data_IF_802077927815
#
_entry.id   IF_802077927815
#
_cell.length_a   1.000
_cell.length_b   1.000
_cell.length_c   1.000
_cell.angle_alpha   90.00
_cell.angle_beta   90.00
_cell.angle_gamma   90.00
#
_symmetry.space_group_name_H-M   'P 1'
#
loop_
_entity.id
_entity.type
_entity.pdbx_description
1 polymer ?
#
# COMPACT_ATOMS: atom_id res chain seq x y z
N UNK A 1 4.34 31.42 -25.07
CA UNK A 1 3.15 30.88 -25.58
C UNK A 1 2.95 29.08 -25.04
N UNK A 2 2.95 28.72 -23.79
CA UNK A 2 3.35 27.35 -23.80
C UNK A 2 2.33 26.65 -22.33
N UNK A 3 2.23 27.80 -21.52
CA UNK A 3 1.11 27.42 -20.67
C UNK A 3 -0.32 27.29 -20.93
N UNK A 4 -1.00 28.00 -21.89
CA UNK A 4 -2.55 27.81 -22.45
C UNK A 4 -2.11 26.67 -23.19
N UNK A 5 -1.23 25.99 -23.92
CA UNK A 5 -1.43 25.16 -24.68
C UNK A 5 -1.31 23.76 -24.14
N UNK A 6 -0.54 23.72 -22.82
CA UNK A 6 -0.73 22.43 -21.94
C UNK A 6 -2.03 22.56 -21.23
N UNK A 7 -2.40 23.71 -20.85
CA UNK A 7 -3.48 23.66 -20.23
C UNK A 7 -4.79 23.01 -20.99
N UNK A 8 -4.72 23.27 -22.09
CA UNK A 8 -5.71 22.82 -23.06
C UNK A 8 -5.67 21.44 -23.12
N UNK A 9 -4.15 20.71 -23.76
CA UNK A 9 -4.16 19.47 -23.32
C UNK A 9 -4.76 18.47 -22.79
N UNK A 10 -3.96 19.11 -21.19
CA UNK A 10 -4.07 18.51 -19.87
C UNK A 10 -6.17 18.44 -20.01
N UNK A 11 -6.92 19.88 -20.23
CA UNK A 11 -8.10 19.68 -20.30
C UNK A 11 -8.57 18.24 -21.12
N UNK A 12 -8.21 18.42 -22.25
CA UNK A 12 -9.18 17.44 -23.58
C UNK A 12 -8.39 15.97 -22.96
N UNK A 13 -7.08 15.76 -22.02
CA UNK A 13 -6.67 14.65 -21.43
C UNK A 13 -7.61 14.04 -20.34
N UNK A 14 -7.58 15.10 -19.73
CA UNK A 14 -9.06 14.21 -18.60
C UNK A 14 -10.21 14.32 -19.00
N UNK A 15 -10.82 14.82 -19.84
CA UNK A 15 -12.11 14.82 -20.67
C UNK A 15 -12.01 13.27 -21.13
N UNK A 16 -11.06 12.98 -22.08
CA UNK A 16 -10.92 11.48 -22.36
C UNK A 16 -11.07 10.62 -21.28
N UNK A 17 -10.21 10.72 -20.33
CA UNK A 17 -10.10 9.92 -19.14
C UNK A 17 -11.25 9.81 -18.81
N UNK A 18 -12.12 10.62 -18.44
CA UNK A 18 -13.53 10.71 -17.70
C UNK A 18 -14.35 10.11 -19.14
N UNK A 19 -14.15 9.07 -19.16
CA UNK A 19 -15.16 8.06 -20.07
C UNK A 19 -16.60 7.85 -19.15
N UNK A 20 -17.38 8.76 -19.12
CA UNK A 20 -18.83 8.40 -18.01
C UNK A 20 -19.42 7.25 -19.09
N UNK A 21 -18.88 6.37 -18.66
CA UNK A 21 -19.52 4.89 -18.92
C UNK A 21 -20.67 5.04 -18.00
N UNK A 22 -22.10 4.57 -19.30
CA UNK A 22 -23.39 4.24 -18.87
C UNK A 22 -23.05 3.02 -18.35
N UNK A 23 -23.75 3.15 -16.84
CA UNK A 23 -23.70 1.73 -16.04
C UNK A 23 -24.99 0.70 -16.46
N UNK A 24 -25.74 1.22 -17.53
CA UNK A 24 -26.82 0.06 -17.92
C UNK A 24 -26.33 -0.40 -19.35
N UNK A 25 -25.14 -0.26 -19.58
CA UNK A 25 -24.41 -0.99 -20.98
C UNK A 25 -23.23 -1.70 -20.35
N UNK A 26 -22.94 -2.52 -19.27
CA UNK A 26 -22.40 -2.96 -18.07
C UNK A 26 -22.62 -4.41 -17.99
N UNK A 27 -21.95 -5.26 -18.17
CA UNK A 27 -22.58 -7.09 -17.69
C UNK A 27 -22.21 -7.00 -16.30
N UNK A 28 -21.20 -5.92 -15.76
CA UNK A 28 -21.31 -6.10 -14.31
C UNK A 28 -21.63 -4.81 -13.45
N UNK A 29 -22.84 -5.05 -12.67
CA UNK A 29 -22.69 -3.83 -11.82
C UNK A 29 -22.13 -2.99 -11.05
N UNK A 30 -21.40 -2.00 -12.06
CA UNK A 30 -20.84 -0.87 -11.17
C UNK A 30 -20.66 -0.62 -9.46
N UNK A 31 -22.17 -0.12 -9.57
CA UNK A 31 -22.14 0.81 -8.14
C UNK A 31 -22.35 -0.85 -6.98
N UNK A 32 -22.60 -2.05 -7.47
CA UNK A 32 -22.67 -2.94 -6.54
C UNK A 32 -21.10 -4.25 -6.50
N UNK A 33 -20.02 -3.19 -6.51
CA UNK A 33 -19.08 -3.44 -6.53
C UNK A 33 -18.73 -3.84 -4.81
N UNK A 34 -18.18 -4.62 -4.46
CA UNK A 34 -17.39 -4.82 -2.70
C UNK A 34 -16.64 -3.43 -2.47
N UNK A 35 -16.15 -2.59 -3.64
CA UNK A 35 -15.40 -1.53 -2.74
C UNK A 35 -16.09 -0.03 -2.61
N UNK A 36 -17.69 -0.44 -3.15
CA UNK A 36 -18.19 0.90 -2.99
C UNK A 36 -19.54 0.38 -1.75
N UNK A 37 -19.57 -0.44 -1.41
CA UNK A 37 -20.31 -1.31 -0.50
C UNK A 37 -19.85 -0.51 1.33
N UNK A 38 -20.66 -0.56 2.01
CA UNK A 38 -19.67 0.39 3.31
C UNK A 38 -19.54 -1.11 3.93
N UNK A 39 -18.18 -0.99 4.77
CA UNK A 39 -17.72 -2.24 5.79
C UNK A 39 -18.93 -2.88 6.53
N UNK A 40 -19.22 -3.48 6.85
CA UNK A 40 -19.52 -4.21 8.04
C UNK A 40 -18.78 -4.03 9.42
N UNK A 41 -19.82 -3.92 10.51
CA UNK A 41 -19.09 -3.63 11.99
C UNK A 41 -17.78 -5.47 12.00
N UNK A 42 -18.33 -6.46 11.45
CA UNK A 42 -17.36 -7.56 11.40
C UNK A 42 -15.68 -7.64 10.42
N UNK A 43 -15.83 -7.16 9.37
CA UNK A 43 -15.17 -6.41 8.26
C UNK A 43 -13.93 -5.49 9.06
N UNK A 44 -14.56 -4.67 9.92
CA UNK A 44 -13.94 -3.64 10.54
C UNK A 44 -13.30 -4.10 11.86
N UNK A 45 -13.74 -4.82 12.51
CA UNK A 45 -13.23 -5.74 13.56
C UNK A 45 -12.09 -6.14 13.29
N UNK A 46 -12.34 -7.33 11.65
CA UNK A 46 -11.10 -8.20 11.29
C UNK A 46 -9.98 -7.52 11.00
N UNK A 47 -9.98 -6.49 10.15
CA UNK A 47 -9.25 -5.48 9.90
C UNK A 47 -8.36 -4.95 10.34
N UNK A 48 -9.11 -4.27 12.06
CA UNK A 48 -8.79 -4.20 12.90
C UNK A 48 -7.46 -5.02 13.84
N UNK A 49 -8.33 -6.41 14.09
CA UNK A 49 -7.14 -7.35 14.79
C UNK A 49 -6.08 -7.45 13.53
N UNK A 50 -6.01 -7.79 12.23
CA UNK A 50 -4.97 -7.53 11.58
C UNK A 50 -3.70 -6.90 11.44
N UNK A 51 -4.16 -5.74 11.45
CA UNK A 51 -3.55 -4.32 11.35
C UNK A 51 -3.06 -4.38 12.84
N UNK A 52 -3.67 -4.97 13.88
CA UNK A 52 -2.78 -5.51 15.36
C UNK A 52 -1.46 -6.38 15.18
N UNK A 53 -1.99 -6.95 14.74
CA UNK A 53 -0.84 -8.33 14.81
C UNK A 53 0.19 -8.51 13.67
N UNK A 54 -0.06 -7.24 12.74
CA UNK A 54 1.26 -7.44 11.48
C UNK A 54 2.04 -6.20 12.36
N UNK A 55 1.38 -4.99 13.57
CA UNK A 55 2.23 -4.13 14.04
C UNK A 55 3.12 -4.93 14.84
N UNK A 56 2.50 -5.84 15.82
CA UNK A 56 3.74 -6.51 16.74
C UNK A 56 4.39 -7.39 15.92
N UNK A 57 4.08 -7.92 14.72
CA UNK A 57 5.15 -8.53 13.73
C UNK A 57 6.26 -7.84 13.16
N UNK A 58 6.06 -6.53 13.16
CA UNK A 58 6.85 -5.76 12.66
C UNK A 58 8.03 -4.79 13.97
N UNK A 59 7.14 -5.29 15.55
CA UNK A 59 8.19 -4.90 16.56
C UNK A 59 9.61 -5.72 16.94
N UNK A 60 9.13 -6.82 16.10
CA UNK A 60 9.21 -8.31 16.93
C UNK A 60 10.82 -8.40 15.14
N UNK A 61 11.05 -7.49 14.30
CA UNK A 61 12.13 -7.41 13.22
C UNK A 61 12.88 -7.05 14.02
N UNK A 62 14.65 -7.46 13.08
CA UNK A 62 15.65 -6.74 13.38
C UNK A 62 15.65 -5.06 13.38
N UNK A 63 16.47 -4.54 14.28
CA UNK A 63 16.51 -2.99 13.91
C UNK A 63 16.52 -2.37 13.07
N UNK A 64 17.23 -2.87 11.75
CA UNK A 64 17.65 -2.20 10.62
C UNK A 64 16.19 -2.30 9.34
N UNK A 65 15.98 -3.91 9.79
CA UNK A 65 14.84 -4.47 9.43
C UNK A 65 13.43 -3.49 9.44
N UNK A 66 13.39 -3.20 10.95
CA UNK A 66 11.97 -2.58 11.31
C UNK A 66 12.05 -1.21 10.67
N UNK A 67 13.02 -0.08 10.76
CA UNK A 67 13.69 0.87 10.55
C UNK A 67 12.94 1.15 9.25
N UNK A 68 13.63 0.45 8.39
CA UNK A 68 13.20 0.77 6.42
C UNK A 68 11.88 0.51 6.36
N UNK A 69 11.06 -0.79 7.30
CA UNK A 69 9.62 -0.76 7.07
C UNK A 69 8.72 0.07 7.68
N UNK A 70 9.56 0.97 8.60
CA UNK A 70 8.19 1.85 9.14
C UNK A 70 9.19 3.56 8.26
N UNK A 71 10.05 3.62 7.82
CA UNK A 71 10.83 4.72 7.11
C UNK A 71 9.34 4.62 5.38
N UNK A 72 9.52 3.24 5.02
CA UNK A 72 8.93 3.06 3.87
C UNK A 72 7.27 3.33 3.86
N UNK A 73 6.53 2.92 4.57
CA UNK A 73 5.53 2.72 4.96
C UNK A 73 4.45 3.73 5.61
N UNK A 74 5.11 3.94 6.88
CA UNK A 74 4.61 4.71 7.39
C UNK A 74 5.17 6.20 7.29
N UNK A 75 6.41 6.52 6.94
CA UNK A 75 7.12 7.75 6.51
C UNK A 75 6.58 8.08 5.04
N UNK A 76 6.25 7.13 4.14
CA UNK A 76 6.40 7.40 2.69
C UNK A 76 7.60 7.52 1.91
N UNK A 77 8.68 7.35 2.59
CA UNK A 77 10.18 8.28 1.81
C UNK A 77 10.20 6.79 0.68
N UNK A 78 10.98 7.18 -0.35
CA UNK A 78 11.47 6.25 -1.56
C UNK A 78 12.83 5.32 -0.34
N UNK A 79 13.30 4.68 -1.22
CA UNK A 79 14.33 3.54 -0.93
C UNK A 79 15.76 4.74 -0.97
N UNK A 80 15.79 6.20 -1.74
CA UNK A 80 17.13 6.77 -1.76
C UNK A 80 17.05 7.78 -0.62
N UNK A 81 15.98 8.27 -0.58
CA UNK A 81 15.65 8.85 0.95
C UNK A 81 15.83 8.08 2.13
N UNK A 82 15.98 7.25 2.46
CA UNK A 82 15.87 5.94 3.39
C UNK A 82 17.39 5.73 3.98
N UNK A 83 18.00 5.81 1.78
CA UNK A 83 19.71 5.33 2.65
C UNK A 83 20.58 6.24 2.66
N UNK A 84 19.87 7.28 2.32
CA UNK A 84 20.87 9.16 3.01
C UNK A 84 20.20 8.89 4.12
N UNK A 85 19.02 8.99 4.80
CA UNK A 85 18.60 9.44 6.21
C UNK A 85 19.39 8.06 7.58
N UNK A 86 19.67 7.32 6.78
CA UNK A 86 20.51 6.02 7.41
C UNK A 86 21.70 5.95 7.55
N UNK A 87 22.29 6.66 6.42
CA UNK A 87 23.85 6.79 5.75
C UNK A 87 24.55 5.50 5.83
N UNK A 88 23.69 4.74 4.60
CA UNK A 88 23.49 3.28 3.71
C UNK A 88 23.66 3.51 2.45
N UNK A 89 24.16 2.46 1.39
CA UNK A 89 24.15 2.52 -0.14
C UNK A 89 22.39 2.34 -0.21
N UNK A 90 21.86 2.66 -1.27
CA UNK A 90 20.55 1.54 -1.43
C UNK A 90 20.15 0.82 -2.06
N UNK A 91 21.23 -0.31 -1.94
CA UNK A 91 21.15 -1.73 -2.02
C UNK A 91 21.37 -1.92 -0.63
N UNK A 92 21.86 -1.54 0.24
CA UNK A 92 21.51 -2.13 1.53
C UNK A 92 20.04 -1.77 2.34
N UNK A 93 19.25 -0.63 2.11
CA UNK A 93 17.88 -0.28 2.25
C UNK A 93 17.12 -1.22 1.57
N UNK A 94 17.56 -1.43 0.10
CA UNK A 94 16.64 -2.63 -0.37
C UNK A 94 17.42 -4.22 0.20
N UNK A 95 17.75 -4.24 0.48
CA UNK A 95 18.50 -5.25 1.38
C UNK A 95 17.82 -5.37 2.22
N UNK A 96 17.69 -4.65 3.34
CA UNK A 96 16.99 -5.14 4.26
C UNK A 96 15.42 -4.94 4.04
N UNK A 97 14.87 -4.18 3.33
CA UNK A 97 13.79 -4.27 3.08
C UNK A 97 12.89 -5.58 2.82
N UNK A 98 14.08 -6.74 1.86
CA UNK A 98 13.90 -7.80 1.66
C UNK A 98 13.89 -8.74 2.77
N UNK A 99 14.90 -8.78 3.43
CA UNK A 99 15.24 -9.33 4.76
C UNK A 99 13.66 -9.01 5.54
N UNK A 100 13.38 -8.05 5.73
CA UNK A 100 12.32 -8.00 6.39
C UNK A 100 11.16 -8.24 6.28
N UNK A 101 10.33 -8.33 4.97
CA UNK A 101 9.44 -8.89 4.21
C UNK A 101 9.88 -11.14 4.18
N UNK A 102 10.62 -11.43 4.17
CA UNK A 102 10.68 -12.98 4.63
C UNK A 102 10.79 -13.14 5.69
N UNK A 103 11.36 -12.12 6.55
CA UNK A 103 11.38 -12.45 8.12
C UNK A 103 9.80 -12.02 8.60
N UNK A 104 9.17 -11.38 8.54
CA UNK A 104 7.69 -11.11 8.46
C UNK A 104 6.62 -12.22 8.39
N UNK A 105 6.84 -12.52 7.20
CA UNK A 105 6.77 -14.24 6.47
C UNK A 105 6.83 -15.32 7.32
N UNK A 106 8.23 -15.73 7.80
CA UNK A 106 8.34 -16.80 8.63
C UNK A 106 7.64 -16.56 10.11
N UNK A 107 7.97 -15.27 10.84
CA UNK A 107 7.08 -15.18 12.04
C UNK A 107 5.89 -15.38 11.79
N UNK A 108 4.95 -14.95 10.61
CA UNK A 108 3.68 -15.31 10.74
C UNK A 108 3.51 -16.82 10.56
N UNK A 109 4.22 -17.74 9.56
CA UNK A 109 4.36 -18.92 9.86
C UNK A 109 4.14 -19.92 11.64
N UNK A 110 5.75 -19.15 11.86
CA UNK A 110 6.05 -19.51 13.54
C UNK A 110 4.36 -19.78 13.98
N UNK A 111 4.04 -18.65 14.09
CA UNK A 111 2.97 -18.19 15.36
C UNK A 111 1.52 -18.98 14.71
N UNK A 112 1.28 -19.33 13.58
CA UNK A 112 -0.05 -19.78 12.84
C UNK A 112 -0.72 -18.82 12.73
N UNK A 113 -0.57 -17.44 11.99
CA UNK A 113 -1.25 -16.50 11.74
C UNK A 113 -2.23 -16.35 10.52
N UNK A 114 -3.46 -16.24 10.83
CA UNK A 114 -3.82 -15.91 9.56
C UNK A 114 -4.42 -14.32 9.28
N UNK A 115 -3.86 -14.11 7.91
CA UNK A 115 -3.85 -12.39 7.66
C UNK A 115 -4.96 -12.08 6.94
N UNK A 116 -6.10 -13.38 6.34
CA UNK A 116 -6.42 -13.02 5.57
C UNK A 116 -7.61 -12.77 5.47
N UNK A 117 -8.53 -11.91 4.80
CA UNK A 117 -10.18 -11.06 5.05
C UNK A 117 -10.98 -12.77 4.25
N UNK A 118 -12.11 -13.58 4.51
CA UNK A 118 -12.50 -14.16 4.16
C UNK A 118 -13.55 -13.62 2.73
#
# INVERSE_FOLDING_TARGET
>A
IRIAHNLIIDHFRKEKQMNTLSNDDSEVDLFNSKKLSDSNIEELIIDSQIKSEVRVLISELPDDQREVVLLRHYGGLSFKEIANQTDVSINTALGRMRYALINLRKLIQEKNLSLTVY
#
